data_IF_962302335911
#
_entry.id   IF_962302335911
#
_cell.length_a   1.000
_cell.length_b   1.000
_cell.length_c   1.000
_cell.angle_alpha   90.00
_cell.angle_beta   90.00
_cell.angle_gamma   90.00
#
_symmetry.space_group_name_H-M   'P 1'
#
loop_
_entity.id
_entity.type
_entity.pdbx_description
1 polymer ?
#
# COMPACT_ATOMS: atom_id res chain seq x y z
N UNK A 1 17.53 -3.02 -27.33
CA UNK A 1 16.00 -3.68 -26.89
C UNK A 1 15.54 -2.01 -26.42
N UNK A 2 14.42 -1.91 -26.19
CA UNK A 2 13.96 -0.50 -25.01
C UNK A 2 13.65 -1.26 -23.99
N UNK A 3 14.71 -0.67 -22.97
CA UNK A 3 13.98 -0.72 -21.41
C UNK A 3 13.18 0.11 -21.16
N UNK A 4 11.83 -0.49 -21.46
CA UNK A 4 10.64 0.12 -21.58
C UNK A 4 10.31 -0.27 -19.88
N UNK A 5 10.73 1.05 -18.90
CA UNK A 5 9.95 1.66 -17.93
C UNK A 5 9.11 0.84 -17.27
N UNK A 6 10.03 0.42 -15.89
CA UNK A 6 9.53 0.09 -14.91
C UNK A 6 8.89 1.54 -14.26
N UNK A 7 9.30 2.67 -14.54
CA UNK A 7 8.60 3.65 -14.43
C UNK A 7 7.32 3.80 -14.80
N UNK A 8 7.28 3.69 -16.07
CA UNK A 8 5.25 3.20 -16.20
C UNK A 8 4.46 2.74 -15.85
N UNK A 9 5.32 1.84 -15.55
CA UNK A 9 4.35 0.41 -15.04
C UNK A 9 3.60 1.09 -13.65
N UNK A 10 4.30 1.43 -12.70
CA UNK A 10 4.39 1.71 -11.94
C UNK A 10 3.36 3.37 -11.62
N UNK A 11 3.31 3.86 -12.61
CA UNK A 11 2.35 5.28 -13.07
C UNK A 11 1.32 4.95 -12.93
N UNK A 12 1.02 3.48 -14.49
CA UNK A 12 -0.12 2.79 -14.63
C UNK A 12 -0.70 2.25 -13.29
N UNK A 13 -0.14 1.64 -12.44
CA UNK A 13 -0.76 1.05 -10.87
C UNK A 13 -1.34 2.26 -10.06
N UNK A 14 -0.48 3.42 -10.01
CA UNK A 14 -0.57 4.55 -9.25
C UNK A 14 -2.14 5.44 -9.58
N UNK A 15 -2.47 5.15 -11.05
CA UNK A 15 -3.31 5.54 -11.53
C UNK A 15 -4.90 5.19 -11.53
N UNK A 16 -4.70 3.62 -11.79
CA UNK A 16 -5.91 2.87 -11.75
C UNK A 16 -6.02 2.47 -9.89
N UNK A 17 -5.33 2.47 -9.02
CA UNK A 17 -5.76 3.08 -7.60
C UNK A 17 -6.24 3.73 -6.94
N UNK A 18 -5.58 5.30 -7.87
CA UNK A 18 -6.31 6.63 -7.51
C UNK A 18 -7.70 6.46 -7.99
N UNK A 19 -7.82 6.15 -9.28
CA UNK A 19 -9.64 5.69 -9.53
C UNK A 19 -10.24 4.58 -8.74
N UNK A 20 -9.43 3.76 -7.94
CA UNK A 20 -10.37 2.88 -6.76
C UNK A 20 -10.77 3.01 -5.55
N UNK A 21 -9.49 3.59 -5.61
CA UNK A 21 -9.44 4.84 -3.72
C UNK A 21 -9.57 6.01 -4.02
N UNK A 22 -10.68 7.09 -3.67
CA UNK A 22 -10.90 8.10 -3.74
C UNK A 22 -10.14 9.15 -2.96
N UNK A 23 -9.98 8.22 -1.51
CA UNK A 23 -9.48 8.78 -0.32
C UNK A 23 -7.61 8.40 -0.38
N UNK A 24 -7.10 7.78 -1.70
CA UNK A 24 -5.75 7.29 -1.38
C UNK A 24 -4.92 8.34 -2.31
N UNK A 25 -4.10 8.61 -1.24
CA UNK A 25 -2.94 9.94 -1.41
C UNK A 25 -0.94 9.08 -1.93
N UNK A 26 -0.84 9.70 -3.21
CA UNK A 26 0.03 9.31 -3.08
C UNK A 26 1.65 10.03 -3.18
N UNK A 27 2.36 10.24 -2.60
CA UNK A 27 3.44 10.95 -2.65
C UNK A 27 4.81 10.13 -3.30
N UNK A 28 5.40 10.95 -4.52
CA UNK A 28 6.30 10.67 -5.83
C UNK A 28 7.41 11.65 -4.76
N UNK A 29 8.76 10.62 -4.88
CA UNK A 29 10.07 10.69 -4.90
C UNK A 29 11.25 10.50 -5.64
N UNK A 30 12.05 11.42 -6.11
CA UNK A 30 13.26 10.77 -6.67
C UNK A 30 13.49 9.48 -6.46
N UNK A 31 13.71 9.05 -5.24
CA UNK A 31 14.39 7.87 -4.39
C UNK A 31 13.33 6.86 -4.16
N UNK A 32 11.68 6.86 -4.39
CA UNK A 32 10.96 5.95 -3.85
C UNK A 32 9.45 6.71 -4.36
N UNK A 33 8.47 5.75 -4.45
CA UNK A 33 7.33 6.27 -4.41
C UNK A 33 6.13 5.95 -3.22
N UNK A 34 5.51 6.14 -2.69
CA UNK A 34 4.91 6.00 -1.14
C UNK A 34 3.73 6.35 -1.66
N UNK A 35 2.49 5.40 -1.34
CA UNK A 35 0.94 4.96 -1.48
C UNK A 35 0.40 5.17 -0.28
N UNK A 36 -0.30 6.30 0.33
CA UNK A 36 -1.12 6.24 1.68
C UNK A 36 -2.58 6.05 1.45
N UNK A 37 -2.83 4.92 1.88
CA UNK A 37 -4.28 4.30 1.63
C UNK A 37 -5.32 3.97 3.37
N UNK A 38 -6.28 5.06 3.26
CA UNK A 38 -6.63 4.69 5.12
C UNK A 38 -7.57 3.41 4.92
N UNK A 39 -7.33 2.47 5.78
CA UNK A 39 -8.02 1.28 6.07
C UNK A 39 -8.77 1.28 6.97
N UNK A 40 -9.76 0.55 7.01
CA UNK A 40 -11.12 0.79 7.54
C UNK A 40 -11.74 -0.62 7.91
N UNK A 41 -11.95 -0.98 9.01
CA UNK A 41 -12.35 -2.28 9.97
C UNK A 41 -13.85 -2.29 8.92
N UNK A 42 -13.86 -3.46 8.40
CA UNK A 42 -15.56 -3.95 7.77
C UNK A 42 -16.27 -3.91 9.32
N UNK A 43 -16.63 -3.03 9.72
CA UNK A 43 -17.82 -2.66 10.80
C UNK A 43 -18.95 -2.56 10.34
N UNK A 44 -19.83 -3.48 11.06
CA UNK A 44 -21.12 -3.49 10.16
C UNK A 44 -22.14 -1.97 10.29
N UNK A 45 -22.70 -1.82 9.24
CA UNK A 45 -23.53 -0.60 9.11
C UNK A 45 -24.01 0.04 10.32
N UNK A 46 -23.92 0.75 11.08
CA UNK A 46 -24.27 1.37 12.74
C UNK A 46 -23.48 1.02 13.66
N UNK A 47 -21.90 0.65 13.39
CA UNK A 47 -21.28 1.03 14.56
C UNK A 47 -20.63 2.04 14.16
N UNK A 48 -20.01 2.94 15.59
CA UNK A 48 -18.74 3.59 14.65
C UNK A 48 -17.43 3.48 14.23
N UNK A 49 -17.33 3.64 13.37
CA UNK A 49 -15.81 3.43 12.83
C UNK A 49 -14.74 3.97 13.44
N UNK A 50 -14.30 3.15 14.60
CA UNK A 50 -13.33 3.37 15.56
C UNK A 50 -11.45 3.21 15.31
N UNK A 51 -11.56 2.62 14.62
CA UNK A 51 -10.49 2.39 14.16
C UNK A 51 -10.14 2.42 12.83
N UNK A 52 -8.94 3.42 12.56
CA UNK A 52 -8.25 4.06 11.16
C UNK A 52 -7.67 3.87 11.25
N UNK A 53 -6.89 3.08 10.38
CA UNK A 53 -5.12 3.72 10.06
C UNK A 53 -5.07 4.22 8.38
N UNK A 54 -3.45 4.60 8.50
CA UNK A 54 -2.96 4.53 7.04
C UNK A 54 -2.10 3.98 7.09
N UNK A 55 -2.43 3.42 5.91
CA UNK A 55 -1.32 2.09 5.40
C UNK A 55 -0.24 2.78 4.34
N UNK A 56 0.68 2.85 4.57
CA UNK A 56 1.70 2.92 3.92
C UNK A 56 2.70 2.32 3.39
N UNK A 57 2.47 2.31 1.68
CA UNK A 57 3.36 1.02 1.48
C UNK A 57 4.27 1.80 0.49
N UNK A 58 5.88 1.55 0.50
CA UNK A 58 6.94 2.92 0.29
C UNK A 58 7.20 1.62 -1.25
N UNK A 59 7.31 1.83 -2.75
CA UNK A 59 7.76 1.23 -3.63
C UNK A 59 9.46 1.60 -3.70
N UNK A 60 10.54 1.01 -3.58
CA UNK A 60 11.49 1.20 -3.70
C UNK A 60 11.57 1.52 -5.35
N UNK A 61 12.85 1.76 -6.55
CA UNK A 61 13.35 1.96 -7.57
C UNK A 61 13.46 0.77 -7.98
N UNK A 62 12.61 -0.07 -9.01
CA UNK A 62 12.94 -1.43 -9.23
C UNK A 62 12.07 -2.18 -8.81
N UNK A 63 10.71 -2.05 -7.92
CA UNK A 63 9.39 -2.71 -8.00
C UNK A 63 8.77 -2.49 -9.22
N UNK A 64 7.74 -3.56 -9.03
CA UNK A 64 7.79 -4.58 -8.77
C UNK A 64 8.72 -6.18 -8.74
N UNK A 65 9.54 -6.08 -9.82
CA UNK A 65 10.57 -7.38 -10.16
C UNK A 65 11.54 -7.18 -9.20
N UNK A 66 12.10 -6.02 -8.67
CA UNK A 66 13.56 -6.52 -7.68
C UNK A 66 13.20 -5.98 -6.52
N UNK A 67 12.23 -5.36 -5.74
CA UNK A 67 12.27 -5.22 -4.57
C UNK A 67 10.69 -5.13 -4.72
N UNK A 68 10.37 -5.81 -3.15
CA UNK A 68 8.59 -5.59 -2.51
C UNK A 68 8.96 -4.09 -2.22
N UNK A 69 7.52 -3.80 -1.89
CA UNK A 69 6.91 -2.42 -1.29
C UNK A 69 7.35 -2.85 0.49
N UNK A 70 7.83 -1.79 1.09
CA UNK A 70 7.73 -1.23 2.54
C UNK A 70 6.55 -1.15 3.19
N UNK A 71 5.78 -2.27 3.72
CA UNK A 71 4.64 -1.37 4.48
C UNK A 71 4.88 -0.70 5.65
N UNK A 72 4.21 0.32 6.13
CA UNK A 72 3.83 0.85 6.92
C UNK A 72 2.50 1.49 7.52
N UNK A 73 2.35 1.22 9.03
CA UNK A 73 1.10 1.93 9.54
C UNK A 73 1.40 3.32 10.27
N UNK A 74 -0.01 4.25 9.67
CA UNK A 74 0.74 5.09 10.49
C UNK A 74 -0.91 5.75 10.59
N UNK A 75 -0.87 6.70 11.55
CA UNK A 75 -2.38 7.57 12.33
C UNK A 75 -3.00 6.38 12.63
N UNK A 76 -2.59 5.26 13.67
CA UNK A 76 -3.26 4.37 13.75
C UNK A 76 -4.73 4.90 15.55
N UNK A 77 -5.81 4.74 15.25
CA UNK A 77 -6.55 4.60 16.32
C UNK A 77 -7.49 3.12 16.52
N UNK A 78 -7.32 3.20 17.66
CA UNK A 78 -8.18 1.90 18.17
C UNK A 78 -7.36 0.69 18.00
N UNK A 79 -6.33 0.88 17.80
CA UNK A 79 -5.27 -0.73 17.51
C UNK A 79 -3.92 -0.66 18.52
N UNK A 80 -3.83 -1.83 19.39
CA UNK A 80 -2.62 -1.44 20.38
C UNK A 80 -1.58 -1.97 19.67
N UNK A 81 -0.56 -2.03 20.09
CA UNK A 81 1.18 -2.17 19.53
C UNK A 81 1.12 -3.59 19.08
N UNK A 82 0.48 -4.29 19.86
CA UNK A 82 0.77 -5.88 19.20
C UNK A 82 -0.17 -5.97 18.01
N UNK A 83 -1.51 -5.41 18.24
CA UNK A 83 -2.36 -5.60 17.20
C UNK A 83 -1.48 -4.65 15.89
N UNK A 84 -1.08 -3.54 15.81
CA UNK A 84 -0.36 -2.83 14.82
C UNK A 84 0.67 -4.08 13.93
N UNK A 85 1.76 -4.23 14.70
CA UNK A 85 2.71 -5.17 15.08
C UNK A 85 2.29 -6.51 13.96
N UNK A 86 1.09 -7.15 14.52
CA UNK A 86 0.55 -8.52 13.99
C UNK A 86 -0.02 -8.24 12.74
N UNK A 87 -0.67 -6.67 12.28
CA UNK A 87 -1.47 -6.50 11.16
C UNK A 87 0.08 -6.06 10.22
N UNK A 88 0.60 -5.58 10.56
CA UNK A 88 2.07 -4.92 9.76
C UNK A 88 3.25 -6.25 9.17
N UNK A 89 3.00 -7.53 10.30
CA UNK A 89 3.36 -8.66 9.97
C UNK A 89 2.71 -9.13 9.01
N UNK A 90 1.57 -9.45 8.84
CA UNK A 90 0.67 -10.42 8.00
C UNK A 90 0.77 -9.06 6.15
N UNK A 91 0.62 -7.91 6.49
CA UNK A 91 0.81 -7.43 5.56
C UNK A 91 1.99 -7.79 4.47
N UNK A 92 3.04 -7.58 5.56
CA UNK A 92 4.62 -7.95 4.69
C UNK A 92 5.17 -9.30 3.82
N UNK A 93 4.21 -10.40 4.91
CA UNK A 93 4.17 -11.79 4.65
C UNK A 93 3.48 -11.24 3.00
N UNK A 94 2.08 -10.87 3.31
CA UNK A 94 1.45 -10.81 1.71
C UNK A 94 2.04 -9.94 0.34
N UNK A 95 2.64 -8.79 1.01
CA UNK A 95 3.49 -8.46 0.03
C UNK A 95 4.67 -9.30 -0.54
N UNK A 96 5.54 -10.01 0.23
CA UNK A 96 6.59 -10.81 0.19
C UNK A 96 5.88 -11.99 -0.68
N UNK A 97 4.81 -12.72 -0.23
CA UNK A 97 4.42 -13.72 -1.13
C UNK A 97 3.88 -13.10 -2.41
N UNK A 98 4.21 -12.18 -2.94
CA UNK A 98 3.25 -11.36 -4.64
C UNK A 98 4.51 -11.08 -4.67
N UNK A 99 5.88 -11.24 -4.45
CA UNK A 99 6.29 -10.01 -4.90
C UNK A 99 7.21 -10.70 -6.18
N UNK A 100 7.28 -9.81 -7.24
CA UNK A 100 7.70 -9.90 -8.67
C UNK A 100 5.92 -9.72 -9.47
N UNK A 101 4.67 -9.85 -8.60
CA UNK A 101 3.48 -9.24 -9.35
C UNK A 101 3.36 -7.70 -8.92
N UNK A 102 2.19 -7.25 -9.73
CA UNK A 102 1.56 -6.07 -9.65
C UNK A 102 0.62 -6.13 -8.67
N UNK A 103 0.71 -5.02 -7.34
CA UNK A 103 -0.04 -5.29 -6.11
C UNK A 103 -0.74 -4.55 -6.04
N UNK A 104 -0.51 -3.18 -6.55
CA UNK A 104 -1.67 -1.61 -6.11
C UNK A 104 -2.68 -2.31 -7.07
N UNK A 105 -3.00 -3.15 -7.92
CA UNK A 105 -4.29 -2.97 -9.22
C UNK A 105 -5.22 -4.18 -9.01
N UNK A 106 -4.55 -5.35 -8.31
CA UNK A 106 -5.78 -6.10 -7.95
C UNK A 106 -7.01 -5.81 -7.08
N UNK A 107 -7.71 -5.72 -8.24
CA UNK A 107 -9.48 -5.06 -7.18
C UNK A 107 -10.19 -6.51 -8.09
#
# INVERSE_FOLDING_TARGET
MPELDDSDDLQLELESLHATYDECSVATSPAAVTVTVPIFPSTPPGEPRFNEALLCLTCAPGYPKAVAPCCSLSKVQGLDGTQQAQLLDALDAEVQALHGEMMLVRG
#
